data_IF_508053780540
#
_entry.id   IF_508053780540
#
_cell.length_a   1.000
_cell.length_b   1.000
_cell.length_c   1.000
_cell.angle_alpha   90.00
_cell.angle_beta   90.00
_cell.angle_gamma   90.00
#
_symmetry.space_group_name_H-M   'P 1'
#
loop_
_entity.id
_entity.type
_entity.pdbx_description
1 polymer ?
#
# COMPACT_ATOMS: atom_id res chain seq x y z
N UNK A 1 15.90 -11.53 -42.53
CA UNK A 1 14.92 -10.77 -42.12
C UNK A 1 14.80 -10.08 -40.87
N UNK A 2 15.26 -9.07 -40.35
CA UNK A 2 15.12 -8.47 -39.05
C UNK A 2 13.55 -7.80 -38.90
N UNK A 3 13.32 -9.15 -37.75
CA UNK A 3 11.64 -9.27 -37.29
C UNK A 3 11.94 -8.47 -35.88
N UNK A 4 11.22 -7.21 -35.75
CA UNK A 4 11.41 -6.52 -34.59
C UNK A 4 10.75 -7.53 -33.28
N UNK A 5 11.47 -7.77 -32.38
CA UNK A 5 10.88 -8.28 -30.86
C UNK A 5 9.69 -8.20 -30.70
N UNK A 6 9.54 -6.64 -30.54
CA UNK A 6 8.20 -6.08 -29.72
C UNK A 6 7.30 -5.59 -30.72
N UNK A 7 5.54 -5.77 -30.63
CA UNK A 7 4.62 -5.75 -31.14
C UNK A 7 4.60 -4.32 -31.82
N UNK A 8 4.05 -3.34 -33.39
CA UNK A 8 4.04 -2.18 -32.98
C UNK A 8 2.81 -1.81 -31.83
N UNK A 9 3.06 -0.42 -31.99
CA UNK A 9 2.23 0.72 -30.72
C UNK A 9 0.76 0.60 -30.88
N UNK A 10 -0.30 0.49 -30.41
CA UNK A 10 -1.49 0.47 -30.96
C UNK A 10 -1.56 1.23 -31.96
N UNK A 11 -2.85 1.56 -32.41
CA UNK A 11 -2.71 2.39 -33.81
C UNK A 11 -3.66 3.89 -33.69
N UNK A 12 -3.51 3.86 -32.24
CA UNK A 12 -4.13 4.71 -31.44
C UNK A 12 -3.19 6.20 -31.62
N UNK A 13 -2.22 6.53 -32.07
CA UNK A 13 -1.40 7.58 -32.08
C UNK A 13 -1.74 7.96 -33.35
N UNK A 14 -2.47 7.73 -34.46
CA UNK A 14 -3.11 8.13 -35.24
C UNK A 14 -4.28 9.19 -35.07
N UNK A 15 -4.50 8.86 -34.14
CA UNK A 15 -5.60 9.87 -33.61
C UNK A 15 -5.27 11.45 -33.29
N UNK A 16 -4.06 11.75 -32.97
CA UNK A 16 -3.37 12.30 -32.48
C UNK A 16 -3.00 13.33 -33.50
N UNK A 17 -3.28 13.07 -34.70
CA UNK A 17 -2.77 13.93 -35.56
C UNK A 17 -2.56 15.71 -35.65
N UNK A 18 -4.01 16.05 -35.94
CA UNK A 18 -4.60 17.10 -35.81
C UNK A 18 -4.42 18.42 -34.53
N UNK A 19 -3.75 17.66 -33.29
CA UNK A 19 -4.19 17.83 -32.00
C UNK A 19 -3.70 19.18 -31.84
N UNK A 20 -2.07 19.55 -33.04
CA UNK A 20 -1.47 20.66 -32.26
C UNK A 20 -2.67 22.46 -32.96
N UNK A 21 -3.31 21.71 -33.89
CA UNK A 21 -4.12 22.80 -35.02
C UNK A 21 -5.73 22.79 -33.23
N UNK A 22 -6.45 21.51 -33.59
CA UNK A 22 -7.62 21.44 -32.73
C UNK A 22 -7.61 20.32 -31.44
N UNK A 23 -7.01 21.11 -30.21
CA UNK A 23 -6.96 20.01 -29.01
C UNK A 23 -8.43 19.49 -28.89
N UNK A 24 -9.12 18.93 -29.47
CA UNK A 24 -10.26 18.41 -29.14
C UNK A 24 -10.77 17.63 -30.32
N UNK A 25 -9.70 17.24 -31.44
CA UNK A 25 -9.43 16.25 -32.13
C UNK A 25 -9.33 14.71 -31.81
N UNK A 26 -8.27 14.56 -30.63
CA UNK A 26 -8.06 13.74 -29.78
C UNK A 26 -8.80 13.04 -29.18
N UNK A 27 -9.72 11.79 -29.09
CA UNK A 27 -10.49 10.92 -28.33
C UNK A 27 -10.04 11.29 -26.87
N UNK A 28 -10.93 11.55 -26.07
CA UNK A 28 -10.85 11.35 -24.55
C UNK A 28 -11.05 9.96 -24.19
N UNK A 29 -9.85 9.69 -22.99
CA UNK A 29 -9.40 8.21 -22.34
C UNK A 29 -10.77 7.72 -22.25
N UNK A 30 -10.50 6.04 -22.25
CA UNK A 30 -11.81 5.33 -22.17
C UNK A 30 -12.14 5.36 -20.74
N UNK A 31 -13.12 5.07 -20.50
CA UNK A 31 -13.68 5.44 -18.94
C UNK A 31 -13.03 4.04 -18.47
N UNK A 32 -12.59 4.28 -17.43
CA UNK A 32 -12.79 3.42 -16.14
C UNK A 32 -13.51 1.92 -16.37
N UNK A 33 -13.10 0.61 -16.78
CA UNK A 33 -13.76 -0.14 -16.43
C UNK A 33 -13.91 -0.80 -15.14
N UNK A 34 -15.34 -1.09 -15.22
CA UNK A 34 -15.61 -1.25 -13.89
C UNK A 34 -16.10 -3.02 -13.90
N UNK A 35 -15.90 -3.85 -12.48
CA UNK A 35 -15.71 -5.35 -12.27
C UNK A 35 -14.58 -6.08 -12.83
N UNK A 36 -14.73 -6.68 -13.42
CA UNK A 36 -13.63 -7.98 -13.27
C UNK A 36 -13.18 -7.84 -14.87
N UNK A 37 -11.22 -7.69 -14.74
CA UNK A 37 -10.57 -7.99 -15.80
C UNK A 37 -9.59 -8.47 -15.64
N UNK A 38 -9.30 -8.67 -16.94
CA UNK A 38 -7.57 -9.67 -16.57
C UNK A 38 -6.69 -9.00 -17.19
N UNK A 39 -5.51 -9.26 -16.37
CA UNK A 39 -4.15 -8.55 -16.09
C UNK A 39 -3.09 -9.57 -15.63
N UNK A 40 -1.85 -10.09 -16.89
CA UNK A 40 -1.06 -10.84 -16.68
C UNK A 40 -1.58 -12.42 -16.59
N UNK A 41 -2.63 -12.91 -16.95
CA UNK A 41 -3.01 -14.15 -16.65
C UNK A 41 -3.63 -14.19 -15.47
N UNK A 42 -3.88 -13.35 -14.78
CA UNK A 42 -4.54 -13.62 -13.19
C UNK A 42 -5.94 -12.50 -13.80
N UNK A 43 -7.16 -12.97 -12.99
CA UNK A 43 -8.54 -12.09 -12.97
C UNK A 43 -8.28 -11.18 -11.65
N UNK A 44 -8.71 -9.85 -12.00
CA UNK A 44 -8.74 -9.17 -10.99
C UNK A 44 -10.16 -8.12 -11.14
N UNK A 45 -10.72 -8.05 -9.82
CA UNK A 45 -11.90 -6.75 -9.55
C UNK A 45 -11.34 -5.43 -9.43
N UNK A 46 -12.07 -4.31 -10.10
CA UNK A 46 -12.16 -2.91 -9.50
C UNK A 46 -12.59 -2.55 -7.89
N UNK A 47 -13.48 -3.70 -7.59
CA UNK A 47 -13.78 -3.60 -5.81
C UNK A 47 -12.49 -3.90 -5.05
N UNK A 48 -11.85 -2.78 -4.03
CA UNK A 48 -10.69 -3.17 -3.33
C UNK A 48 -11.80 -3.76 -1.93
N UNK A 49 -11.88 -5.21 -2.15
CA UNK A 49 -12.72 -6.10 -1.60
C UNK A 49 -11.43 -7.41 -1.35
N UNK A 50 -10.65 -8.01 -0.34
CA UNK A 50 -9.67 -8.50 0.35
C UNK A 50 -10.62 -10.15 -0.38
N UNK A 51 -10.40 -11.05 -0.88
CA UNK A 51 -11.34 -11.98 -1.20
C UNK A 51 -10.75 -13.01 -0.04
N UNK A 52 -12.29 -13.70 0.43
CA UNK A 52 -12.23 -14.39 1.11
C UNK A 52 -10.91 -16.00 1.12
N UNK A 53 -10.43 -16.37 2.00
CA UNK A 53 -9.97 -17.74 2.01
C UNK A 53 -10.46 -18.64 1.33
N UNK A 54 -11.92 -19.02 1.09
CA UNK A 54 -12.40 -19.88 1.31
C UNK A 54 -13.20 -19.86 -0.92
N UNK A 55 -12.85 -18.43 -0.80
CA UNK A 55 -12.98 -17.78 -2.36
C UNK A 55 -11.95 -18.38 -3.18
N UNK A 56 -10.29 -18.54 -2.10
CA UNK A 56 -9.56 -18.74 -2.83
C UNK A 56 -9.18 -20.39 -3.01
N UNK A 57 -10.25 -21.27 -2.25
CA UNK A 57 -10.16 -22.57 -2.15
C UNK A 57 -9.20 -23.55 -0.76
N UNK A 58 -8.79 -21.81 -0.06
CA UNK A 58 -7.76 -21.88 1.06
C UNK A 58 -8.66 -22.53 2.45
N UNK A 59 -8.42 -23.68 2.98
CA UNK A 59 -9.19 -23.57 4.47
C UNK A 59 -8.55 -22.44 5.41
N UNK A 60 -9.13 -21.79 6.05
CA UNK A 60 -9.16 -21.01 7.43
C UNK A 60 -8.55 -21.79 8.33
N UNK A 61 -7.54 -20.98 9.12
CA UNK A 61 -6.88 -21.73 10.53
C UNK A 61 -7.10 -20.68 11.37
N UNK A 62 -7.83 -20.16 11.68
CA UNK A 62 -8.19 -18.27 12.35
C UNK A 62 -9.83 -18.08 12.37
N UNK A 63 -10.06 -17.79 13.65
CA UNK A 63 -11.62 -17.94 14.13
C UNK A 63 -12.03 -16.74 12.91
N UNK A 64 -13.49 -17.47 12.35
CA UNK A 64 -14.00 -16.14 11.65
C UNK A 64 -15.31 -15.45 12.40
N UNK A 65 -15.23 -14.12 12.04
CA UNK A 65 -15.63 -13.25 12.76
C UNK A 65 -15.31 -11.24 12.84
N UNK A 66 -16.04 -10.48 13.18
CA UNK A 66 -15.70 -9.24 13.10
C UNK A 66 -14.77 -8.85 14.08
N UNK A 67 -14.36 -9.37 15.23
CA UNK A 67 -13.85 -9.12 15.73
C UNK A 67 -12.09 -10.01 16.03
N UNK A 68 -11.55 -10.31 15.45
CA UNK A 68 -10.45 -11.05 15.14
C UNK A 68 -9.26 -10.48 15.60
N UNK A 69 -8.28 -10.50 16.72
CA UNK A 69 -7.67 -10.20 17.43
C UNK A 69 -6.04 -10.72 16.29
N UNK A 70 -6.06 -9.58 15.12
CA UNK A 70 -5.03 -9.77 13.89
C UNK A 70 -3.49 -10.55 15.16
N UNK A 71 -3.24 -9.72 16.11
CA UNK A 71 -1.92 -10.12 17.10
C UNK A 71 -1.64 -11.22 17.50
N UNK A 72 -3.19 -11.77 17.95
CA UNK A 72 -2.98 -13.53 18.79
C UNK A 72 -2.72 -13.99 17.73
N UNK A 73 -3.72 -13.94 16.94
CA UNK A 73 -3.88 -15.33 15.50
C UNK A 73 -2.67 -14.95 14.98
N UNK A 74 -1.91 -13.88 14.76
CA UNK A 74 -1.06 -14.00 14.05
C UNK A 74 0.43 -14.58 14.51
N UNK A 75 0.53 -14.48 16.02
CA UNK A 75 1.38 -15.14 16.96
C UNK A 75 1.31 -16.64 16.60
N UNK A 76 -0.30 -17.04 16.69
CA UNK A 76 -0.53 -18.69 16.92
C UNK A 76 0.14 -19.30 15.79
N UNK A 77 -0.51 -18.69 14.70
CA UNK A 77 -0.05 -19.43 13.23
C UNK A 77 1.62 -19.06 12.75
N UNK A 78 1.98 -18.14 13.62
CA UNK A 78 3.77 -18.35 13.72
C UNK A 78 4.39 -19.33 14.49
N UNK A 79 4.08 -19.44 15.36
CA UNK A 79 3.80 -20.56 16.72
C UNK A 79 3.60 -21.84 15.63
N UNK A 80 2.66 -21.80 15.34
CA UNK A 80 2.46 -23.21 14.26
C UNK A 80 3.19 -23.34 13.04
N UNK A 81 3.44 -22.45 12.42
CA UNK A 81 4.53 -22.46 11.17
C UNK A 81 6.29 -22.57 11.57
N UNK A 82 6.47 -22.48 13.31
CA UNK A 82 8.22 -23.10 13.13
C UNK A 82 8.19 -24.25 13.65
N UNK A 83 6.71 -24.85 14.46
CA UNK A 83 6.88 -26.17 14.68
C UNK A 83 6.91 -26.73 13.27
N UNK A 84 5.88 -26.96 12.40
CA UNK A 84 5.96 -27.32 10.97
C UNK A 84 7.33 -27.30 10.05
N UNK A 85 8.07 -26.73 10.83
CA UNK A 85 9.69 -26.60 10.14
C UNK A 85 10.54 -27.46 10.37
N UNK A 86 10.37 -27.42 12.26
CA UNK A 86 11.35 -28.20 12.73
C UNK A 86 10.61 -29.78 12.22
N UNK A 87 9.70 -29.93 11.97
CA UNK A 87 8.71 -31.61 12.01
C UNK A 87 9.31 -31.95 10.49
N UNK A 88 9.56 -30.68 9.50
CA UNK A 88 10.19 -30.83 8.25
C UNK A 88 11.59 -31.65 8.62
N UNK A 89 12.49 -30.68 9.23
CA UNK A 89 13.70 -31.04 9.32
C UNK A 89 13.54 -32.48 9.82
N UNK A 90 13.12 -32.85 11.02
CA UNK A 90 12.84 -33.97 11.30
C UNK A 90 12.62 -34.87 10.24
N UNK A 91 11.57 -34.62 9.79
CA UNK A 91 11.15 -35.70 7.78
C UNK A 91 12.09 -35.98 6.99
N UNK A 92 12.75 -34.76 6.64
CA UNK A 92 13.56 -34.82 5.76
C UNK A 92 14.79 -35.72 5.78
N UNK A 93 15.24 -36.45 7.69
CA UNK A 93 16.01 -36.75 8.31
C UNK A 93 15.87 -38.26 8.11
N UNK A 94 14.68 -38.38 9.06
CA UNK A 94 14.33 -39.96 9.06
C UNK A 94 13.63 -40.52 7.62
N UNK A 95 12.84 -39.78 7.09
CA UNK A 95 12.21 -40.15 5.91
C UNK A 95 11.68 -39.45 4.70
N UNK A 96 12.66 -39.48 4.52
CA UNK A 96 12.20 -37.71 3.19
C UNK A 96 11.44 -38.33 2.22
N UNK A 97 10.78 -38.93 1.85
CA UNK A 97 10.16 -39.52 0.52
C UNK A 97 8.64 -38.88 1.29
N UNK A 98 8.26 -38.27 2.67
CA UNK A 98 7.25 -37.86 2.80
C UNK A 98 6.82 -36.66 3.29
N UNK A 99 8.34 -35.56 2.90
CA UNK A 99 8.30 -34.03 3.02
C UNK A 99 7.63 -33.34 2.33
N UNK A 100 6.92 -33.88 1.20
CA UNK A 100 5.79 -32.93 0.55
C UNK A 100 4.58 -32.68 1.21
N UNK A 101 3.32 -33.04 2.48
CA UNK A 101 2.54 -33.51 2.87
C UNK A 101 3.16 -32.36 3.99
N UNK A 102 4.29 -31.72 4.70
CA UNK A 102 4.56 -30.95 5.61
C UNK A 102 4.69 -29.53 4.50
N UNK A 103 5.42 -29.66 3.44
CA UNK A 103 5.58 -28.22 2.96
C UNK A 103 4.20 -28.02 2.35
N UNK A 104 2.75 -28.69 2.17
CA UNK A 104 1.81 -28.31 2.11
C UNK A 104 1.03 -27.33 3.51
N UNK A 105 1.19 -27.91 4.23
CA UNK A 105 1.08 -27.69 5.41
C UNK A 105 1.63 -26.53 6.02
N UNK A 106 2.61 -26.19 5.64
CA UNK A 106 3.52 -24.79 5.76
C UNK A 106 2.87 -23.70 4.78
N UNK A 107 2.71 -24.22 3.44
CA UNK A 107 2.19 -23.52 2.42
C UNK A 107 0.47 -22.82 2.79
N UNK A 108 -0.38 -23.80 3.58
CA UNK A 108 -1.69 -23.37 4.01
C UNK A 108 -1.23 -22.07 5.53
N UNK A 109 -0.08 -22.76 6.12
CA UNK A 109 -0.20 -21.44 7.31
C UNK A 109 0.32 -19.70 6.70
N UNK A 110 0.91 -20.00 5.35
CA UNK A 110 1.41 -18.78 5.18
C UNK A 110 0.29 -18.16 3.85
N UNK A 111 -0.09 -18.95 3.59
CA UNK A 111 -1.64 -18.29 3.00
C UNK A 111 -2.46 -17.72 4.05
N UNK A 112 -2.33 -18.02 4.79
CA UNK A 112 -3.94 -17.65 6.00
C UNK A 112 -2.84 -16.36 6.92
N UNK A 113 -1.43 -16.08 7.05
CA UNK A 113 -1.08 -15.03 7.66
C UNK A 113 -1.00 -14.36 6.75
N UNK A 114 -0.93 -14.03 5.83
CA UNK A 114 -0.78 -13.07 4.64
C UNK A 114 -2.06 -12.53 4.35
N UNK A 115 -3.30 -13.22 4.33
CA UNK A 115 -4.72 -13.22 4.39
C UNK A 115 -5.04 -12.11 5.76
N UNK A 116 -4.33 -12.84 6.80
CA UNK A 116 -4.32 -11.46 8.15
C UNK A 116 -3.82 -10.39 7.89
N UNK A 117 -2.61 -10.57 7.37
CA UNK A 117 -1.70 -9.07 6.90
C UNK A 117 -2.07 -8.40 6.18
N UNK A 118 -3.26 -8.78 5.04
CA UNK A 118 -3.65 -8.28 4.18
C UNK A 118 -4.79 -7.33 4.38
N UNK A 119 -5.75 -8.35 5.19
CA UNK A 119 -6.72 -7.98 6.24
C UNK A 119 -6.84 -6.45 7.16
N UNK A 120 -5.32 -6.70 7.85
CA UNK A 120 -4.86 -5.36 8.82
C UNK A 120 -4.51 -4.00 7.65
N UNK A 121 -4.32 -4.13 6.33
CA UNK A 121 -3.43 -3.02 5.35
C UNK A 121 -4.56 -2.11 5.46
N UNK A 122 -5.79 -1.81 5.66
CA UNK A 122 -6.31 -0.66 5.75
C UNK A 122 -6.32 0.07 7.26
N UNK A 123 -6.39 -0.84 7.89
CA UNK A 123 -5.85 -0.20 9.17
C UNK A 123 -4.80 0.46 9.61
N UNK A 124 -3.39 0.04 8.65
CA UNK A 124 -2.37 0.45 8.58
C UNK A 124 -2.29 1.72 8.03
N UNK A 125 -3.24 1.93 6.69
CA UNK A 125 -2.96 2.54 5.66
C UNK A 125 -3.65 4.29 6.79
N UNK A 126 -5.00 3.80 7.35
CA UNK A 126 -5.19 4.72 8.49
C UNK A 126 -4.84 5.67 9.41
N UNK A 127 -3.89 4.51 9.75
CA UNK A 127 -2.84 5.01 10.75
C UNK A 127 -1.77 5.46 10.93
N UNK A 128 -1.08 4.94 9.49
CA UNK A 128 -0.23 6.69 8.87
C UNK A 128 -0.95 7.50 8.30
N UNK A 129 -1.92 7.88 7.91
CA UNK A 129 -2.57 8.48 7.51
C UNK A 129 -2.66 10.16 9.15
N UNK A 130 -2.88 9.33 9.57
CA UNK A 130 -3.43 9.80 10.63
C UNK A 130 -1.48 10.69 11.71
N UNK A 131 -0.90 10.07 11.03
CA UNK A 131 0.39 10.03 12.02
C UNK A 131 0.86 11.41 10.95
N UNK A 132 0.44 11.21 9.47
CA UNK A 132 1.25 12.30 8.56
C UNK A 132 0.37 13.51 9.09
N UNK A 133 -0.77 13.72 9.39
CA UNK A 133 -1.78 14.55 9.81
C UNK A 133 -1.07 15.47 11.08
N UNK A 134 -0.84 14.43 11.59
CA UNK A 134 -0.16 14.86 13.19
C UNK A 134 1.22 15.50 12.98
N UNK A 135 1.63 15.20 11.89
CA UNK A 135 3.38 15.95 11.65
C UNK A 135 3.64 17.24 10.81
N UNK A 136 2.07 17.01 10.14
CA UNK A 136 1.27 18.57 9.66
C UNK A 136 1.42 19.75 10.14
N UNK A 137 0.00 19.20 11.19
CA UNK A 137 -0.01 20.00 12.16
C UNK A 137 1.02 20.20 13.01
N UNK A 138 2.28 19.65 13.83
CA UNK A 138 3.55 20.06 14.42
C UNK A 138 4.60 21.17 13.18
N UNK A 139 4.21 20.69 12.45
CA UNK A 139 5.13 21.21 11.44
C UNK A 139 4.45 23.06 11.35
N UNK A 140 3.36 23.49 10.89
CA UNK A 140 2.48 24.52 11.17
C UNK A 140 2.59 25.14 12.13
N UNK A 141 2.31 24.86 13.33
CA UNK A 141 2.75 24.99 14.93
C UNK A 141 3.93 25.82 14.95
N UNK A 142 5.36 24.96 14.28
CA UNK A 142 6.09 25.70 14.71
C UNK A 142 6.51 26.64 13.24
N UNK A 143 5.95 26.51 12.25
CA UNK A 143 6.37 27.93 10.94
C UNK A 143 5.33 28.81 12.26
N UNK A 144 4.33 28.89 12.47
CA UNK A 144 3.10 29.94 13.06
C UNK A 144 4.98 30.77 14.02
N UNK A 145 5.00 29.52 15.26
CA UNK A 145 5.57 30.18 16.45
C UNK A 145 7.11 31.12 15.86
N UNK A 146 7.46 30.76 14.58
CA UNK A 146 8.87 31.10 13.78
C UNK A 146 8.57 32.60 13.58
N UNK A 147 7.22 32.54 12.52
CA UNK A 147 6.69 33.89 12.12
C UNK A 147 6.20 34.95 13.51
N UNK A 148 6.14 34.35 14.63
CA UNK A 148 5.82 35.20 15.57
C UNK A 148 7.05 36.19 16.31
N UNK A 149 8.32 35.03 16.04
CA UNK A 149 9.05 35.42 16.53
C UNK A 149 9.91 36.83 15.90
N UNK A 150 9.76 36.27 14.85
CA UNK A 150 10.53 37.21 13.69
C UNK A 150 9.72 38.19 13.79
N UNK A 151 8.51 38.63 13.85
CA UNK A 151 7.52 39.41 13.68
C UNK A 151 7.75 40.97 15.15
N UNK A 152 8.49 39.92 16.47
CA UNK A 152 8.77 40.23 17.73
C UNK A 152 9.96 41.17 17.12
N UNK A 153 10.63 40.93 16.85
CA UNK A 153 12.03 40.81 16.28
C UNK A 153 12.23 42.15 15.43
N UNK A 154 11.19 41.84 14.46
CA UNK A 154 11.41 43.17 13.82
C UNK A 154 10.24 43.78 14.23
N UNK A 155 9.56 44.03 14.77
CA UNK A 155 8.48 45.24 15.85
C UNK A 155 9.42 46.08 17.03
N UNK A 156 10.37 44.44 17.40
CA UNK A 156 11.27 45.53 18.23
C UNK A 156 12.68 46.93 17.81
N UNK A 157 13.08 46.34 16.80
CA UNK A 157 13.81 47.22 15.30
C UNK A 157 13.37 48.29 14.72
N UNK A 158 12.02 48.08 14.49
CA UNK A 158 10.96 49.17 14.29
C UNK A 158 11.16 50.35 15.21
N UNK A 159 10.46 49.93 16.67
CA UNK A 159 10.55 50.54 17.81
C UNK A 159 11.87 51.39 17.79
N UNK A 160 12.83 50.68 17.82
CA UNK A 160 14.38 51.66 18.03
C UNK A 160 14.08 52.44 17.29
N UNK A 161 14.21 52.42 15.85
CA UNK A 161 14.69 52.97 14.87
C UNK A 161 13.73 54.08 14.45
N UNK A 162 12.41 54.41 15.56
CA UNK A 162 11.38 54.89 15.61
C UNK A 162 12.04 56.34 16.89
N UNK A 163 12.32 55.36 17.89
CA UNK A 163 12.77 55.86 19.05
C UNK A 163 14.18 56.95 19.20
N UNK A 164 15.29 56.63 17.75
CA UNK A 164 16.22 57.31 17.64
C UNK A 164 16.11 58.52 16.73
N UNK A 165 14.98 58.67 15.71
CA UNK A 165 14.02 59.51 15.01
C UNK A 165 13.60 60.38 15.75
N UNK A 166 12.59 60.30 16.81
CA UNK A 166 12.32 61.14 18.02
C UNK A 166 12.32 61.84 18.25
N UNK A 167 14.21 61.54 18.62
CA UNK A 167 15.10 62.04 19.71
C UNK A 167 15.90 63.15 19.02
N UNK A 168 15.76 63.63 17.65
CA UNK A 168 16.47 64.57 17.19
C UNK A 168 15.53 65.61 17.02
#
# INVERSE_FOLDING_TARGET
MATATFPPPPPFYRLYKDYIENPKSAPEPPPPIEGTYVCFASSYTTDDVLPSLEEQGVRQLYPKGPNVDFKKELRSLNRELQLHILELADVLVERPSQYARRVEDISLIFKNLHHLLNSLRPHQARATLIHILELQIQRRKQAVEDIKRQREEAQKLLKEALGTLAGQ
#
